data_IF_204609888357
#
_entry.id   IF_204609888357
#
_cell.length_a   1.000
_cell.length_b   1.000
_cell.length_c   1.000
_cell.angle_alpha   90.00
_cell.angle_beta   90.00
_cell.angle_gamma   90.00
#
_symmetry.space_group_name_H-M   'P 1'
#
loop_
_entity.id
_entity.type
_entity.pdbx_description
1 polymer ?
#
# COMPACT_ATOMS: atom_id res chain seq x y z
N UNK A 1 -20.64 26.78 -26.93
CA UNK A 1 -21.39 26.01 -25.98
C UNK A 1 -22.09 27.08 -25.02
N UNK A 2 -23.64 26.56 -24.97
CA UNK A 2 -24.06 27.59 -23.76
C UNK A 2 -23.96 27.66 -22.57
N UNK A 3 -23.56 28.99 -21.87
CA UNK A 3 -23.21 29.09 -21.02
C UNK A 3 -23.64 28.09 -19.57
N UNK A 4 -25.11 27.65 -19.64
CA UNK A 4 -25.85 26.48 -18.74
C UNK A 4 -24.86 25.47 -18.92
N UNK A 5 -24.64 24.83 -19.71
CA UNK A 5 -23.98 23.77 -20.29
C UNK A 5 -22.27 23.75 -19.16
N UNK A 6 -22.14 25.12 -19.34
CA UNK A 6 -20.46 25.06 -18.63
C UNK A 6 -20.64 25.08 -17.10
N UNK A 7 -21.83 25.62 -17.00
CA UNK A 7 -22.29 25.22 -15.18
C UNK A 7 -22.67 24.64 -14.79
N UNK A 8 -23.60 23.51 -15.57
CA UNK A 8 -23.68 22.07 -15.42
C UNK A 8 -22.38 21.26 -15.14
N UNK A 9 -21.43 21.44 -16.12
CA UNK A 9 -20.33 20.66 -16.48
C UNK A 9 -19.47 20.91 -14.78
N UNK A 10 -19.43 22.29 -14.64
CA UNK A 10 -18.53 22.59 -13.22
C UNK A 10 -18.94 22.10 -12.09
N UNK A 11 -20.86 22.15 -12.20
CA UNK A 11 -21.11 21.37 -10.95
C UNK A 11 -20.81 19.83 -10.92
N UNK A 12 -20.60 19.21 -12.22
CA UNK A 12 -20.61 18.15 -11.82
C UNK A 12 -18.88 17.76 -11.54
N UNK A 13 -18.43 18.01 -12.24
CA UNK A 13 -16.83 18.03 -11.98
C UNK A 13 -16.82 17.85 -10.39
N UNK A 14 -17.34 19.47 -9.62
CA UNK A 14 -17.44 19.22 -8.34
C UNK A 14 -17.69 18.63 -7.89
N UNK A 15 -18.71 17.99 -7.80
CA UNK A 15 -19.41 16.74 -7.33
C UNK A 15 -18.31 15.64 -7.34
N UNK A 16 -17.59 15.12 -8.34
CA UNK A 16 -16.88 13.49 -8.53
C UNK A 16 -15.74 14.73 -7.50
N UNK A 17 -15.09 15.69 -7.41
CA UNK A 17 -14.15 16.67 -6.62
C UNK A 17 -14.57 16.25 -5.55
N UNK A 18 -15.64 16.38 -4.43
CA UNK A 18 -15.76 16.28 -3.22
C UNK A 18 -16.03 14.66 -2.65
N UNK A 19 -16.86 14.31 -4.02
CA UNK A 19 -16.17 12.60 -3.37
C UNK A 19 -15.39 12.09 -3.40
N UNK A 20 -14.01 12.09 -4.07
CA UNK A 20 -12.82 11.69 -4.67
C UNK A 20 -12.18 12.23 -3.01
N UNK A 21 -12.70 13.31 -2.65
CA UNK A 21 -12.17 13.87 -1.06
C UNK A 21 -12.48 13.31 0.25
N UNK A 22 -14.09 12.63 -0.22
CA UNK A 22 -14.36 12.00 0.75
C UNK A 22 -14.16 10.30 0.71
N UNK A 23 -13.57 10.00 -0.32
CA UNK A 23 -13.23 8.47 -0.31
C UNK A 23 -11.74 8.97 0.61
N UNK A 24 -11.12 9.79 -0.39
CA UNK A 24 -9.68 10.10 0.25
C UNK A 24 -9.22 10.10 1.53
N UNK A 25 -10.14 10.26 2.44
CA UNK A 25 -10.28 10.58 4.05
C UNK A 25 -10.91 9.38 4.49
N UNK A 26 -11.97 8.83 4.10
CA UNK A 26 -11.89 7.33 4.45
C UNK A 26 -10.65 6.38 3.99
N UNK A 27 -10.14 6.64 2.75
CA UNK A 27 -8.94 5.67 2.82
C UNK A 27 -7.63 6.01 4.11
N UNK A 28 -7.74 7.23 4.38
CA UNK A 28 -6.75 7.46 5.51
C UNK A 28 -7.37 6.71 6.81
N UNK A 29 -8.67 6.87 7.66
CA UNK A 29 -9.23 6.13 8.37
C UNK A 29 -8.73 4.92 8.37
N UNK A 30 -8.92 3.95 6.84
CA UNK A 30 -8.77 2.58 6.84
C UNK A 30 -7.44 2.27 7.18
N UNK A 31 -6.35 3.26 6.68
CA UNK A 31 -4.72 3.31 6.28
C UNK A 31 -4.16 3.43 8.27
N UNK A 32 -5.33 3.96 9.17
CA UNK A 32 -4.76 4.25 10.42
C UNK A 32 -5.13 3.02 10.98
N UNK A 33 -6.38 2.31 10.87
CA UNK A 33 -6.91 0.79 11.33
C UNK A 33 -6.25 -0.10 11.03
N UNK A 34 -5.80 0.05 9.46
CA UNK A 34 -4.41 -1.14 9.68
C UNK A 34 -3.42 -1.17 9.96
N UNK A 35 -2.94 0.17 10.49
CA UNK A 35 -1.88 0.35 11.64
C UNK A 35 -2.08 -0.33 12.79
N UNK A 36 -3.12 0.23 13.45
CA UNK A 36 -4.10 -0.42 14.70
C UNK A 36 -3.91 -1.81 15.08
N UNK A 37 -4.38 -2.83 13.72
CA UNK A 37 -4.21 -3.64 13.34
C UNK A 37 -2.95 -4.90 13.12
N UNK A 38 -1.73 -3.72 12.86
CA UNK A 38 -0.46 -4.38 12.84
C UNK A 38 0.31 -4.63 14.10
N UNK A 39 -0.25 -3.32 14.93
CA UNK A 39 0.44 -3.35 16.02
C UNK A 39 0.13 -4.04 16.74
N UNK A 40 -1.45 -4.82 17.23
CA UNK A 40 -1.87 -5.56 17.79
C UNK A 40 -1.74 -6.85 17.34
N UNK A 41 -0.95 -7.26 16.38
CA UNK A 41 -0.95 -8.21 15.34
C UNK A 41 -2.26 -9.47 15.07
N UNK A 42 -3.32 -8.73 15.16
CA UNK A 42 -4.53 -8.35 14.77
C UNK A 42 -4.82 -9.12 13.00
N UNK A 43 -4.53 -10.17 12.66
CA UNK A 43 -4.69 -10.87 11.31
C UNK A 43 -6.54 -10.80 10.53
N UNK A 44 -7.62 -10.72 11.76
CA UNK A 44 -8.54 -10.71 11.32
C UNK A 44 -8.97 -9.38 11.17
N UNK A 45 -8.57 -8.28 11.68
CA UNK A 45 -8.61 -7.31 11.69
C UNK A 45 -7.58 -6.15 10.34
N UNK A 46 -6.61 -6.77 10.02
CA UNK A 46 -5.75 -6.80 8.72
C UNK A 46 -6.53 -7.06 7.47
N UNK A 47 -6.77 -8.61 7.30
CA UNK A 47 -7.66 -8.77 6.28
C UNK A 47 -9.19 -7.80 6.22
N UNK A 48 -9.58 -7.29 6.84
CA UNK A 48 -10.78 -6.75 6.66
C UNK A 48 -10.33 -5.10 6.44
N UNK A 49 -9.80 -4.68 6.78
CA UNK A 49 -8.79 -3.41 6.21
C UNK A 49 -7.84 -3.35 5.25
N UNK A 50 -7.41 -4.59 4.78
CA UNK A 50 -7.23 -4.78 3.24
C UNK A 50 -8.12 -4.81 2.31
N UNK A 51 -9.38 -5.29 2.54
CA UNK A 51 -10.24 -5.30 1.60
C UNK A 51 -10.82 -4.19 1.40
N UNK A 52 -11.37 -3.50 2.63
CA UNK A 52 -12.02 -1.60 2.23
C UNK A 52 -11.46 -1.13 1.65
N UNK A 53 -9.94 -0.81 1.90
CA UNK A 53 -8.48 -0.36 1.15
C UNK A 53 -8.99 -0.63 -0.34
N UNK A 54 -8.45 -2.18 -0.73
CA UNK A 54 -9.09 -2.51 -1.86
C UNK A 54 -10.02 -1.81 -2.48
N UNK A 55 -11.46 -1.95 -1.94
CA UNK A 55 -12.69 -1.33 -2.43
C UNK A 55 -12.86 0.08 -2.57
N UNK A 56 -11.78 1.07 -2.01
CA UNK A 56 -11.64 2.86 -1.72
C UNK A 56 -10.73 3.21 -3.08
N UNK A 57 -9.64 2.21 -2.90
CA UNK A 57 -8.98 2.43 -4.60
C UNK A 57 -9.79 2.23 -5.67
N UNK A 58 -10.54 0.65 -5.99
CA UNK A 58 -11.04 0.99 -6.82
C UNK A 58 -11.96 2.41 -7.60
N UNK A 59 -12.45 2.58 -6.07
CA UNK A 59 -13.79 3.55 -6.49
C UNK A 59 -12.90 5.25 -7.19
N UNK A 60 -11.73 5.62 -6.19
CA UNK A 60 -11.19 6.46 -6.94
C UNK A 60 -10.36 6.42 -8.09
N UNK A 61 -10.20 5.32 -8.51
CA UNK A 61 -9.66 5.01 -9.89
C UNK A 61 -11.38 5.03 -11.03
N UNK A 62 -12.47 5.21 -10.25
CA UNK A 62 -13.44 5.09 -11.08
C UNK A 62 -13.79 6.65 -11.25
N UNK A 63 -13.40 7.06 -10.32
CA UNK A 63 -13.95 9.10 -10.21
C UNK A 63 -12.57 9.36 -11.09
N UNK A 64 -11.53 9.09 -11.00
CA UNK A 64 -10.42 9.71 -12.01
C UNK A 64 -10.93 9.53 -13.60
N UNK A 65 -11.06 8.40 -13.47
CA UNK A 65 -12.05 8.58 -14.79
C UNK A 65 -12.96 9.28 -15.37
N UNK A 66 -14.01 9.68 -14.54
CA UNK A 66 -15.05 10.63 -14.48
C UNK A 66 -14.65 11.98 -14.58
N UNK A 67 -13.38 12.25 -13.71
CA UNK A 67 -12.98 13.77 -13.67
C UNK A 67 -12.72 13.89 -14.91
N UNK A 68 -11.30 13.24 -15.55
CA UNK A 68 -10.96 13.28 -16.60
C UNK A 68 -11.59 13.53 -18.06
N UNK A 69 -12.57 12.69 -17.71
CA UNK A 69 -13.93 13.13 -19.18
C UNK A 69 -14.36 14.28 -18.78
N UNK A 70 -14.49 14.58 -17.68
CA UNK A 70 -15.36 15.96 -17.59
C UNK A 70 -14.55 17.05 -17.90
N UNK A 71 -13.44 16.68 -17.23
CA UNK A 71 -12.00 18.17 -18.04
C UNK A 71 -11.74 17.97 -19.15
N UNK A 72 -11.44 17.02 -20.24
CA UNK A 72 -10.88 16.84 -21.03
C UNK A 72 -12.13 17.46 -21.99
N UNK A 73 -13.77 17.60 -21.50
CA UNK A 73 -15.32 18.15 -21.96
C UNK A 73 -14.83 19.66 -22.02
N UNK A 74 -14.50 20.28 -20.89
CA UNK A 74 -14.35 21.88 -20.85
C UNK A 74 -13.08 21.80 -19.87
N UNK A 75 -12.48 22.95 -20.03
CA UNK A 75 -10.69 23.13 -19.63
C UNK A 75 -11.45 24.82 -18.58
N UNK A 76 -12.48 24.93 -19.15
CA UNK A 76 -13.01 26.62 -17.92
C UNK A 76 -13.66 26.20 -16.53
N UNK A 77 -14.37 24.89 -16.85
CA UNK A 77 -14.85 24.16 -15.49
C UNK A 77 -13.95 23.12 -14.83
N UNK A 78 -12.81 23.14 -15.43
CA UNK A 78 -11.31 22.27 -14.67
C UNK A 78 -11.07 23.45 -14.05
N UNK A 79 -10.81 24.49 -14.58
CA UNK A 79 -9.76 25.21 -13.60
C UNK A 79 -10.59 26.48 -13.04
N UNK A 80 -12.09 26.27 -12.65
CA UNK A 80 -12.60 26.75 -11.67
C UNK A 80 -12.71 25.89 -10.01
N UNK A 81 -12.70 24.42 -10.63
CA UNK A 81 -12.01 23.40 -9.31
C UNK A 81 -10.88 23.39 -9.00
N UNK A 82 -9.58 23.54 -9.57
CA UNK A 82 -8.38 23.50 -9.67
C UNK A 82 -7.69 23.84 -8.29
N UNK A 83 -8.31 24.64 -7.60
CA UNK A 83 -8.06 24.59 -5.70
C UNK A 83 -8.29 23.76 -4.61
N UNK A 84 -9.56 23.19 -5.35
CA UNK A 84 -10.18 21.68 -4.86
C UNK A 84 -9.12 20.60 -5.12
N UNK A 85 -9.05 20.44 -6.25
CA UNK A 85 -7.95 19.23 -6.90
C UNK A 85 -6.81 19.32 -5.89
N UNK A 86 -6.03 20.41 -5.81
CA UNK A 86 -4.96 20.87 -5.76
C UNK A 86 -5.42 20.27 -3.73
N UNK A 87 -5.75 20.70 -2.79
CA UNK A 87 -6.07 20.20 -1.94
C UNK A 87 -6.42 18.94 -1.92
N UNK A 88 -7.02 17.85 -2.77
CA UNK A 88 -7.02 16.85 -2.91
C UNK A 88 -5.59 16.23 -2.71
N UNK A 89 -5.19 16.78 -3.46
CA UNK A 89 -3.69 16.22 -3.99
C UNK A 89 -2.94 15.86 -2.80
N UNK A 90 -3.16 16.84 -1.91
CA UNK A 90 -2.07 16.64 -0.30
C UNK A 90 -2.50 15.86 -0.02
N UNK A 91 -3.98 15.46 0.30
CA UNK A 91 -4.84 14.61 1.02
C UNK A 91 -4.31 13.15 0.30
N UNK A 92 -4.29 13.03 -1.15
CA UNK A 92 -3.60 11.58 -1.63
C UNK A 92 -2.01 11.69 -1.12
N UNK A 93 -1.07 12.59 -0.81
CA UNK A 93 -0.10 12.79 -0.81
C UNK A 93 0.08 12.43 0.37
N UNK A 94 -0.62 12.60 1.71
CA UNK A 94 -0.44 12.34 3.04
C UNK A 94 -0.91 10.78 3.57
N UNK A 95 -2.29 10.10 2.63
CA UNK A 95 -2.40 8.70 2.67
C UNK A 95 -1.19 7.68 1.92
N UNK A 96 -0.38 8.30 0.70
CA UNK A 96 0.56 7.30 0.26
C UNK A 96 1.89 8.05 1.47
N UNK A 97 2.06 8.32 2.20
CA UNK A 97 3.20 8.65 3.49
C UNK A 97 2.53 7.57 3.95
N UNK A 98 1.41 7.53 4.91
CA UNK A 98 0.34 6.27 5.40
C UNK A 98 0.77 4.93 5.19
N UNK A 99 0.51 4.66 3.90
CA UNK A 99 0.64 3.55 3.52
C UNK A 99 2.41 3.53 3.32
N UNK A 100 3.05 4.23 2.83
CA UNK A 100 4.52 3.57 3.12
C UNK A 100 4.77 3.20 4.28
N UNK A 101 4.65 3.59 5.48
CA UNK A 101 5.02 3.69 6.69
C UNK A 101 4.54 2.30 7.12
N UNK A 102 2.83 2.23 7.07
CA UNK A 102 2.38 0.76 7.05
C UNK A 102 3.29 -0.45 6.33
N UNK A 103 3.45 0.20 5.24
CA UNK A 103 4.81 -1.23 4.63
C UNK A 103 5.47 -1.52 4.74
N UNK A 104 6.80 -0.63 5.63
CA UNK A 104 7.91 -0.56 6.21
C UNK A 104 7.23 -1.31 7.42
N UNK A 105 6.04 -1.45 8.25
CA UNK A 105 5.95 -2.12 9.47
C UNK A 105 5.62 -3.14 9.35
N UNK A 106 4.90 -3.59 8.27
CA UNK A 106 4.78 -5.02 8.03
C UNK A 106 6.31 -5.75 7.35
N UNK A 107 6.56 -5.23 6.82
CA UNK A 107 8.33 -5.82 6.16
C UNK A 107 9.12 -6.08 7.27
N UNK A 108 9.30 -5.33 8.24
CA UNK A 108 9.79 -4.90 9.58
C UNK A 108 9.39 -6.79 10.68
N UNK A 109 8.11 -6.43 10.65
CA UNK A 109 7.59 -8.10 11.33
C UNK A 109 7.87 -9.49 10.73
N UNK A 110 7.38 -8.77 9.19
CA UNK A 110 7.54 -10.29 8.28
C UNK A 110 9.30 -10.76 8.41
N UNK A 111 10.29 -9.79 8.61
CA UNK A 111 12.00 -10.37 8.95
C UNK A 111 12.17 -10.75 10.16
N UNK A 112 11.46 -10.54 10.85
CA UNK A 112 11.39 -10.63 12.54
C UNK A 112 10.64 -12.01 12.95
N UNK A 113 9.52 -12.26 11.81
CA UNK A 113 8.70 -13.91 11.52
C UNK A 113 9.31 -14.67 11.10
N UNK A 114 10.35 -14.06 10.17
CA UNK A 114 11.04 -15.31 9.30
C UNK A 114 12.19 -15.75 10.39
N UNK A 115 13.21 -14.74 10.91
CA UNK A 115 14.28 -14.78 11.91
C UNK A 115 13.62 -15.95 13.01
N UNK A 116 12.66 -15.74 13.51
CA UNK A 116 12.28 -16.84 14.45
C UNK A 116 12.36 -18.00 14.19
N UNK A 117 11.48 -17.72 12.99
CA UNK A 117 10.98 -19.35 12.70
C UNK A 117 12.41 -20.10 12.10
N UNK A 118 13.40 -19.37 11.60
CA UNK A 118 14.61 -19.85 11.31
C UNK A 118 15.57 -20.34 12.43
N UNK A 119 15.71 -19.76 13.56
CA UNK A 119 16.24 -20.07 14.68
C UNK A 119 15.41 -21.49 15.18
N UNK A 120 14.01 -21.03 15.17
CA UNK A 120 13.21 -22.64 15.74
C UNK A 120 13.31 -23.45 14.94
N UNK A 121 13.47 -23.78 13.33
CA UNK A 121 13.62 -24.64 12.36
C UNK A 121 15.32 -25.19 12.34
N UNK A 122 16.23 -24.51 13.15
CA UNK A 122 17.40 -25.10 13.33
C UNK A 122 18.54 -24.34 11.93
N UNK A 123 17.66 -23.65 11.14
CA UNK A 123 18.27 -23.61 9.81
C UNK A 123 19.35 -22.43 9.24
N UNK A 124 20.13 -22.60 10.93
CA UNK A 124 21.41 -21.49 11.04
C UNK A 124 22.32 -22.99 11.57
N UNK A 125 21.90 -24.38 11.10
CA UNK A 125 22.79 -25.46 11.69
C UNK A 125 24.49 -25.31 10.66
N UNK A 126 25.08 -24.13 10.58
CA UNK A 126 26.18 -24.27 10.69
C UNK A 126 27.07 -24.30 11.95
N UNK A 127 26.42 -24.28 12.99
CA UNK A 127 26.64 -25.04 14.66
C UNK A 127 27.68 -26.31 14.32
N UNK A 128 28.66 -25.82 14.15
CA UNK A 128 29.72 -27.06 14.07
C UNK A 128 29.73 -27.55 15.69
N UNK A 129 29.05 -28.98 15.78
CA UNK A 129 29.11 -29.36 17.26
C UNK A 129 30.35 -29.96 17.41
N UNK A 130 31.29 -29.55 18.51
CA UNK A 130 32.21 -29.95 18.87
C UNK A 130 31.99 -31.56 18.95
N UNK A 131 32.88 -32.33 18.27
CA UNK A 131 32.91 -33.35 18.11
C UNK A 131 33.63 -33.99 19.88
N UNK A 132 33.44 -35.37 20.84
CA UNK A 132 33.84 -35.28 21.76
C UNK A 132 35.18 -35.40 21.91
N UNK A 133 36.18 -35.39 20.68
CA UNK A 133 37.52 -34.83 20.67
C UNK A 133 38.57 -34.35 19.74
N UNK A 134 37.18 -32.97 20.28
CA UNK A 134 38.07 -31.42 19.39
C UNK A 134 37.80 -30.95 18.01
N UNK A 135 37.82 -32.19 17.55
CA UNK A 135 37.61 -31.64 15.71
C UNK A 135 36.90 -31.30 15.44
N UNK A 136 37.44 -29.89 14.70
CA UNK A 136 36.20 -29.27 13.90
C UNK A 136 36.28 -29.95 12.40
N UNK A 137 35.28 -30.51 12.12
CA UNK A 137 35.07 -31.25 10.91
C UNK A 137 34.30 -29.91 9.90
N UNK A 138 34.72 -29.03 8.88
CA UNK A 138 34.44 -28.62 8.46
C UNK A 138 33.91 -29.32 7.12
N UNK A 139 32.67 -29.79 6.92
CA UNK A 139 32.67 -30.67 5.46
C UNK A 139 32.62 -29.76 4.20
N UNK A 140 33.64 -28.54 3.69
CA UNK A 140 33.74 -27.71 2.36
C UNK A 140 33.95 -28.93 1.67
N UNK A 141 33.16 -29.87 0.45
CA UNK A 141 33.93 -30.03 -0.98
C UNK A 141 33.20 -30.73 -1.84
N UNK A 142 32.41 -29.40 -2.39
CA UNK A 142 31.37 -29.85 -4.04
C UNK A 142 32.63 -30.51 -4.69
N UNK A 143 32.42 -31.55 -5.39
CA UNK A 143 32.51 -32.22 -6.30
C UNK A 143 32.03 -32.10 -7.29
N UNK A 144 32.34 -31.45 -8.47
CA UNK A 144 31.26 -31.60 -9.90
C UNK A 144 31.23 -32.59 -10.38
N UNK A 145 30.13 -33.41 -10.61
CA UNK A 145 29.78 -34.47 -11.55
C UNK A 145 29.93 -33.98 -13.03
N UNK A 146 30.98 -33.88 -14.07
CA UNK A 146 31.35 -34.35 -15.52
C UNK A 146 32.86 -34.70 -15.64
N UNK A 147 32.72 -36.42 -15.70
CA UNK A 147 33.27 -36.71 -16.61
C UNK A 147 33.70 -38.42 -17.04
N UNK A 148 33.09 -38.48 -17.97
CA UNK A 148 33.13 -39.36 -19.25
C UNK A 148 31.53 -39.83 -20.11
#
# INVERSE_FOLDING_TARGET
MSPNLQAELGAALRTVLDEMSATATQLINVLDEEREALEAADAKALNRSGEAKQMLLRRLEQLDVERLHLSNTSTEAAQQTDSIWRDLLKSLAVCRDKNQRNGALVNQRLTQVRRALSVLTGSDSQVGTYGQNGAVRSAHRSVPLAQV
#
